data_IF_415649532200
#
_entry.id   IF_415649532200
#
_cell.length_a   1.000
_cell.length_b   1.000
_cell.length_c   1.000
_cell.angle_alpha   90.00
_cell.angle_beta   90.00
_cell.angle_gamma   90.00
#
_symmetry.space_group_name_H-M   'P 1'
#
loop_
_entity.id
_entity.type
_entity.pdbx_description
1 polymer ?
#
# COMPACT_ATOMS: atom_id res chain seq x y z
N UNK A 1 -8.50 42.69 17.58
CA UNK A 1 -9.02 41.67 17.45
C UNK A 1 -9.60 41.38 16.44
N UNK A 2 -9.24 41.14 15.27
CA UNK A 2 -9.36 40.93 13.64
C UNK A 2 -9.62 39.68 12.79
N UNK A 3 -9.09 38.93 13.95
CA UNK A 3 -9.42 37.45 12.82
C UNK A 3 -10.88 36.45 12.93
N UNK A 4 -11.69 37.24 12.95
CA UNK A 4 -12.97 36.55 13.40
C UNK A 4 -14.15 36.68 12.30
N UNK A 5 -13.92 37.23 10.89
CA UNK A 5 -14.69 37.74 9.86
C UNK A 5 -14.01 37.22 8.67
N UNK A 6 -13.92 35.96 8.49
CA UNK A 6 -13.35 35.58 7.64
C UNK A 6 -13.36 33.87 7.48
N UNK A 7 -14.65 33.36 7.34
CA UNK A 7 -15.78 32.07 6.72
C UNK A 7 -14.69 31.56 5.19
N UNK A 8 -13.14 32.34 4.86
CA UNK A 8 -12.78 32.39 3.37
C UNK A 8 -11.67 31.40 4.07
N UNK A 9 -11.87 30.21 3.34
CA UNK A 9 -10.81 29.48 3.18
C UNK A 9 -10.08 30.11 2.41
N UNK A 10 -8.82 30.01 2.91
CA UNK A 10 -7.98 31.09 2.20
C UNK A 10 -7.63 30.30 0.61
N UNK A 11 -7.62 30.60 -0.75
CA UNK A 11 -8.02 30.05 -1.89
C UNK A 11 -6.39 29.52 -2.08
N UNK A 12 -5.43 29.63 -1.19
CA UNK A 12 -4.15 29.49 -1.10
C UNK A 12 -4.29 27.57 -0.51
N UNK A 13 -5.18 27.65 0.03
CA UNK A 13 -5.42 26.04 0.75
C UNK A 13 -6.30 25.16 -0.29
N UNK A 14 -7.38 26.02 -0.89
CA UNK A 14 -7.69 25.20 -1.94
C UNK A 14 -7.47 24.47 -3.18
N UNK A 15 -5.99 25.23 -3.81
CA UNK A 15 -5.53 24.54 -4.20
C UNK A 15 -4.36 23.36 -3.95
N UNK A 16 -4.00 23.21 -3.12
CA UNK A 16 -3.59 21.68 -2.58
C UNK A 16 -4.76 20.83 -2.26
N UNK A 17 -5.82 21.17 -1.47
CA UNK A 17 -6.59 20.68 -1.88
C UNK A 17 -7.23 19.76 -2.74
N UNK A 18 -7.56 20.59 -3.97
CA UNK A 18 -7.75 20.17 -5.56
C UNK A 18 -6.65 19.39 -5.79
N UNK A 19 -5.41 19.45 -5.91
CA UNK A 19 -4.27 18.44 -6.65
C UNK A 19 -4.50 16.69 -5.39
N UNK A 20 -4.99 17.24 -4.05
CA UNK A 20 -4.42 16.25 -3.74
C UNK A 20 -5.94 15.14 -3.96
N UNK A 21 -6.91 16.06 -4.00
CA UNK A 21 -8.24 15.27 -4.70
C UNK A 21 -8.57 14.32 -5.70
N UNK A 22 -7.36 15.40 -6.89
CA UNK A 22 -6.74 14.82 -8.21
C UNK A 22 -6.38 13.69 -8.17
N UNK A 23 -5.09 13.64 -7.11
CA UNK A 23 -4.10 12.27 -7.02
C UNK A 23 -5.24 11.20 -6.37
N UNK A 24 -5.69 11.08 -5.31
CA UNK A 24 -6.69 10.40 -4.79
C UNK A 24 -7.62 9.73 -5.33
N UNK A 25 -8.12 10.61 -6.67
CA UNK A 25 -9.00 10.11 -7.66
C UNK A 25 -8.31 8.86 -8.86
N UNK A 26 -6.85 9.84 -8.95
CA UNK A 26 -6.27 8.70 -9.74
C UNK A 26 -5.78 7.11 -9.38
N UNK A 27 -5.10 7.33 -7.96
CA UNK A 27 -5.19 6.23 -6.83
C UNK A 27 -6.39 5.35 -7.04
N UNK A 28 -7.60 5.85 -6.88
CA UNK A 28 -8.39 4.98 -6.91
C UNK A 28 -8.75 4.07 -8.22
N UNK A 29 -8.69 5.18 -9.27
CA UNK A 29 -8.62 4.64 -10.39
C UNK A 29 -7.68 3.57 -11.21
N UNK A 30 -6.33 3.84 -10.51
CA UNK A 30 -5.53 2.81 -11.15
C UNK A 30 -5.78 1.18 -10.27
N UNK A 31 -5.86 1.66 -8.76
CA UNK A 31 -6.10 0.34 -8.23
C UNK A 31 -7.68 -0.05 -8.23
N UNK A 32 -8.93 0.66 -9.39
CA UNK A 32 -9.90 -0.09 -9.60
C UNK A 32 -9.76 -1.08 -11.01
N UNK A 33 -8.88 -0.56 -11.58
CA UNK A 33 -8.41 -1.12 -12.86
C UNK A 33 -7.77 -2.70 -12.49
N UNK A 34 -8.46 -3.97 -13.17
CA UNK A 34 -7.80 -5.13 -12.57
C UNK A 34 -6.49 -5.68 -13.50
N UNK A 35 -5.47 -4.84 -13.23
CA UNK A 35 -3.92 -4.96 -13.56
C UNK A 35 -3.52 -5.93 -12.25
N UNK A 36 -2.87 -6.65 -12.75
CA UNK A 36 -1.82 -7.47 -11.45
C UNK A 36 -0.49 -6.46 -11.60
N UNK A 37 -0.18 -6.04 -10.19
CA UNK A 37 0.67 -5.24 -9.58
C UNK A 37 1.79 -6.34 -9.77
N UNK A 38 3.21 -5.32 -9.83
CA UNK A 38 4.15 -6.07 -9.96
C UNK A 38 4.67 -6.59 -8.39
N UNK A 39 5.16 -7.95 -8.38
CA UNK A 39 5.05 -8.66 -7.04
C UNK A 39 5.83 -7.94 -6.09
N UNK A 40 7.06 -7.61 -6.47
CA UNK A 40 7.27 -6.83 -5.20
C UNK A 40 6.46 -5.24 -4.63
N UNK A 41 5.33 -5.26 -5.25
CA UNK A 41 4.92 -4.18 -4.38
C UNK A 41 4.37 -5.21 -3.02
N UNK A 42 3.81 -6.22 -3.63
CA UNK A 42 2.97 -7.04 -2.46
C UNK A 42 4.28 -7.51 -1.23
N UNK A 43 3.52 -7.23 -0.11
CA UNK A 43 4.22 -6.77 0.89
C UNK A 43 4.61 -8.66 1.86
N UNK A 44 3.74 -9.82 1.45
CA UNK A 44 4.48 -10.82 1.56
C UNK A 44 5.56 -11.01 0.45
N UNK A 45 5.65 -10.83 -0.90
CA UNK A 45 6.76 -10.78 -1.61
C UNK A 45 8.00 -10.54 -1.21
N UNK A 46 8.25 -9.02 -0.24
CA UNK A 46 8.96 -8.59 0.57
C UNK A 46 9.03 -9.38 1.92
N UNK A 47 8.09 -10.15 2.74
CA UNK A 47 8.55 -10.79 3.36
C UNK A 47 8.85 -12.21 2.97
N UNK A 48 8.42 -13.03 1.96
CA UNK A 48 9.41 -13.88 1.39
C UNK A 48 10.76 -14.12 1.14
N UNK A 49 11.23 -12.54 0.82
CA UNK A 49 12.39 -12.76 0.15
C UNK A 49 13.36 -12.22 1.29
N UNK A 50 12.59 -11.44 2.56
CA UNK A 50 14.10 -11.40 3.41
C UNK A 50 14.20 -12.85 4.22
N UNK A 51 12.83 -13.48 4.30
CA UNK A 51 13.08 -14.99 5.19
C UNK A 51 13.85 -16.31 4.27
N UNK A 52 13.63 -16.07 2.90
CA UNK A 52 14.28 -17.19 2.18
C UNK A 52 13.07 -18.11 1.83
N UNK A 53 11.75 -17.28 1.77
CA UNK A 53 10.87 -18.34 1.14
C UNK A 53 10.43 -18.17 -0.07
N UNK A 54 11.55 -17.66 -1.08
CA UNK A 54 11.01 -17.86 -2.96
C UNK A 54 11.44 -18.98 -3.20
N UNK A 55 11.19 -19.59 -3.85
CA UNK A 55 11.22 -20.68 -4.54
C UNK A 55 12.40 -20.14 -5.96
N UNK A 56 13.09 -21.32 -6.71
CA UNK A 56 14.21 -20.95 -7.57
C UNK A 56 13.41 -19.83 -8.86
N UNK A 57 12.37 -19.47 -9.01
CA UNK A 57 11.78 -18.86 -9.93
C UNK A 57 11.40 -17.50 -9.40
N UNK A 58 11.81 -17.61 -8.37
CA UNK A 58 11.90 -15.98 -7.06
C UNK A 58 9.92 -16.02 -6.82
N UNK A 59 9.05 -16.86 -7.07
CA UNK A 59 7.87 -16.92 -6.34
C UNK A 59 7.71 -17.25 -4.93
N UNK A 60 6.89 -16.91 -4.68
CA UNK A 60 6.35 -17.73 -2.80
C UNK A 60 6.62 -18.59 -2.75
N UNK A 61 6.84 -19.62 -2.52
CA UNK A 61 7.39 -21.19 -2.34
C UNK A 61 6.14 -21.43 -1.12
N UNK A 62 5.33 -22.31 -1.48
CA UNK A 62 3.88 -22.15 -0.54
C UNK A 62 4.21 -23.09 0.20
N UNK A 63 5.28 -24.56 -0.41
CA UNK A 63 5.53 -24.99 0.73
C UNK A 63 6.29 -24.74 1.99
N UNK A 64 7.41 -24.29 1.54
CA UNK A 64 8.02 -23.17 2.67
C UNK A 64 7.42 -22.00 3.34
N UNK A 65 6.74 -21.44 2.69
CA UNK A 65 5.66 -20.58 3.45
C UNK A 65 4.36 -21.25 4.99
N UNK A 66 3.83 -22.59 3.66
CA UNK A 66 3.26 -22.83 5.19
C UNK A 66 3.73 -23.30 6.06
N UNK A 67 4.95 -24.52 5.82
CA UNK A 67 6.41 -24.51 6.88
C UNK A 67 6.52 -23.83 8.11
N UNK A 68 6.63 -22.40 7.15
CA UNK A 68 7.17 -21.56 8.15
C UNK A 68 6.22 -20.48 8.93
N UNK A 69 4.80 -20.87 8.60
CA UNK A 69 3.51 -20.47 9.78
C UNK A 69 3.08 -21.44 10.31
N UNK A 70 3.23 -22.83 10.20
CA UNK A 70 2.99 -23.82 11.09
C UNK A 70 3.88 -23.83 12.07
N UNK A 71 5.42 -24.31 12.23
CA UNK A 71 6.50 -23.25 12.79
C UNK A 71 5.97 -22.88 14.28
N UNK A 72 5.33 -21.20 13.68
CA UNK A 72 4.90 -19.61 14.07
C UNK A 72 3.44 -20.08 14.91
N UNK A 73 2.49 -21.22 14.37
CA UNK A 73 1.61 -21.55 15.48
C UNK A 73 1.74 -22.38 16.92
N UNK A 74 2.44 -23.11 16.49
CA UNK A 74 2.80 -24.06 17.63
C UNK A 74 3.51 -23.26 19.33
N UNK A 75 3.71 -22.09 18.31
CA UNK A 75 4.89 -21.32 19.66
C UNK A 75 3.75 -20.77 20.53
N UNK A 76 2.67 -20.52 20.29
CA UNK A 76 1.57 -19.71 21.70
C UNK A 76 0.38 -20.89 21.55
#
# INVERSE_FOLDING_TARGET
MTFAEHGIIPRVLYTPCVYISILLILIILIGLLPIKFPRWVYADWQYAKRHGLLDESGNIDQEAWARHHANKKDLW
#
